data_IF_461284491605
#
_entry.id   IF_461284491605
#
_cell.length_a   1.000
_cell.length_b   1.000
_cell.length_c   1.000
_cell.angle_alpha   90.00
_cell.angle_beta   90.00
_cell.angle_gamma   90.00
#
_symmetry.space_group_name_H-M   'P 1'
#
loop_
_entity.id
_entity.type
_entity.pdbx_description
1 polymer ?
#
# COMPACT_ATOMS: atom_id res chain seq x y z
N UNK A 1 9.61 -14.77 -21.87
CA UNK A 1 10.32 -12.96 -20.95
C UNK A 1 9.97 -13.30 -19.36
N UNK A 2 10.65 -13.16 -18.42
CA UNK A 2 10.57 -13.03 -17.08
C UNK A 2 9.62 -11.24 -17.51
N UNK A 3 8.19 -11.59 -17.22
CA UNK A 3 6.88 -10.29 -17.26
C UNK A 3 7.44 -9.87 -15.43
N UNK A 4 8.08 -9.03 -15.27
CA UNK A 4 8.52 -8.30 -14.21
C UNK A 4 6.87 -8.25 -13.44
N UNK A 5 6.67 -9.02 -12.58
CA UNK A 5 4.95 -8.76 -11.78
C UNK A 5 4.51 -7.85 -11.15
N UNK A 6 3.38 -7.80 -11.54
CA UNK A 6 2.50 -6.31 -11.03
C UNK A 6 3.14 -5.42 -10.07
N UNK A 7 3.08 -4.22 -10.16
CA UNK A 7 3.86 -3.20 -9.96
C UNK A 7 3.13 -3.59 -8.30
N UNK A 8 4.04 -2.61 -7.04
CA UNK A 8 3.84 -3.05 -5.76
C UNK A 8 2.86 -2.04 -5.63
N UNK A 9 1.49 -1.95 -4.66
CA UNK A 9 0.36 -1.30 -4.21
C UNK A 9 1.00 -0.24 -2.98
N UNK A 10 0.89 0.44 -3.07
CA UNK A 10 1.01 1.65 -1.93
C UNK A 10 0.21 1.01 -0.41
N UNK A 11 1.10 0.89 0.45
CA UNK A 11 0.35 0.53 1.47
C UNK A 11 -0.57 1.69 2.29
N UNK A 12 -1.81 1.27 2.95
CA UNK A 12 -2.81 1.72 3.78
C UNK A 12 -2.29 2.51 4.53
N UNK A 13 -2.57 3.92 4.58
CA UNK A 13 -2.12 4.26 5.86
C UNK A 13 -2.42 4.03 7.48
N UNK A 14 -2.34 4.99 8.55
CA UNK A 14 -2.38 4.40 10.05
C UNK A 14 -3.97 4.56 9.93
N UNK A 15 -5.00 5.92 9.41
CA UNK A 15 -6.04 5.81 9.90
C UNK A 15 -7.21 4.85 8.55
N UNK A 16 -6.43 4.28 7.80
CA UNK A 16 -7.13 3.50 7.20
C UNK A 16 -6.79 2.14 7.60
N UNK A 17 -5.94 1.91 7.77
CA UNK A 17 -5.36 0.46 8.85
C UNK A 17 -6.17 0.15 9.80
N UNK A 18 -6.62 1.26 10.69
CA UNK A 18 -7.48 1.17 12.25
C UNK A 18 -8.87 0.97 11.48
N UNK A 19 -9.09 2.07 10.58
CA UNK A 19 -10.43 1.53 10.25
C UNK A 19 -11.12 0.73 9.44
N UNK A 20 -10.04 -0.18 8.39
CA UNK A 20 -10.16 -1.30 8.49
C UNK A 20 -10.22 -2.53 9.50
N UNK A 21 -9.74 -2.45 10.30
CA UNK A 21 -9.63 -3.18 11.36
C UNK A 21 -10.61 -3.24 12.61
N UNK A 22 -11.00 -2.21 13.05
CA UNK A 22 -11.67 -1.82 14.37
C UNK A 22 -13.11 -1.35 13.85
N UNK A 23 -12.23 0.40 12.96
CA UNK A 23 -12.97 1.60 13.31
C UNK A 23 -14.83 1.49 12.16
N UNK A 24 -14.22 0.65 11.28
CA UNK A 24 -15.46 0.05 10.08
C UNK A 24 -16.80 -0.46 11.24
N UNK A 25 -16.43 -1.76 12.27
CA UNK A 25 -16.96 -2.41 12.95
C UNK A 25 -17.51 -1.59 14.08
N UNK A 26 -16.38 -1.58 14.31
CA UNK A 26 -17.16 0.26 15.88
C UNK A 26 -18.32 1.21 15.47
N UNK A 27 -17.96 2.10 14.32
CA UNK A 27 -19.07 2.45 13.83
C UNK A 27 -20.33 2.11 13.37
N UNK A 28 -20.38 1.10 12.26
CA UNK A 28 -21.34 0.21 12.12
C UNK A 28 -22.12 -0.24 13.53
N UNK A 29 -21.85 -0.31 14.48
CA UNK A 29 -22.24 -1.15 15.86
C UNK A 29 -23.03 0.38 16.42
N UNK A 30 -22.70 1.04 16.41
CA UNK A 30 -23.08 2.68 16.91
C UNK A 30 -24.50 3.43 15.92
N UNK A 31 -23.78 2.90 14.58
CA UNK A 31 -24.45 3.12 13.64
C UNK A 31 -24.96 2.27 12.48
N UNK A 32 -26.11 1.33 12.57
CA UNK A 32 -26.28 0.79 12.01
C UNK A 32 -27.06 1.11 10.78
N UNK A 33 -26.50 0.61 9.58
CA UNK A 33 -27.25 1.10 8.04
C UNK A 33 -26.90 2.39 7.55
N UNK A 34 -25.61 2.84 8.49
CA UNK A 34 -24.97 3.73 7.81
C UNK A 34 -24.24 3.90 6.31
N UNK A 35 -24.15 4.56 5.36
CA UNK A 35 -23.40 4.21 4.04
C UNK A 35 -21.74 3.71 4.00
N UNK A 36 -20.79 3.28 3.48
CA UNK A 36 -19.97 3.83 3.79
C UNK A 36 -19.10 4.78 3.72
N UNK A 37 -19.35 6.17 3.48
CA UNK A 37 -19.49 7.44 2.89
C UNK A 37 -19.41 7.54 4.62
N UNK A 38 -20.34 7.80 5.10
CA UNK A 38 -20.29 8.28 6.89
C UNK A 38 -19.56 7.41 7.51
N UNK A 39 -19.48 6.08 7.32
CA UNK A 39 -18.57 5.40 8.29
C UNK A 39 -16.78 5.91 8.34
N UNK A 40 -16.68 6.29 6.91
CA UNK A 40 -15.43 7.20 6.75
C UNK A 40 -15.34 8.26 7.08
N UNK A 41 -16.70 9.33 7.12
CA UNK A 41 -16.10 10.62 7.69
C UNK A 41 -16.80 10.80 9.11
N UNK A 42 -17.31 9.62 10.07
CA UNK A 42 -17.12 9.62 11.33
C UNK A 42 -16.09 8.91 11.56
N UNK A 43 -15.39 8.30 10.76
CA UNK A 43 -13.93 7.43 11.43
C UNK A 43 -13.07 8.38 11.74
N UNK A 44 -13.01 9.85 10.60
CA UNK A 44 -12.04 10.53 10.61
C UNK A 44 -11.93 11.37 11.63
N UNK A 45 -13.62 11.82 12.18
CA UNK A 45 -13.40 12.57 13.43
C UNK A 45 -13.15 11.89 14.71
N UNK A 46 -13.56 10.45 14.68
CA UNK A 46 -13.29 9.54 15.64
C UNK A 46 -11.78 9.25 15.52
N UNK A 47 -10.88 9.01 14.49
CA UNK A 47 -9.81 9.19 14.52
C UNK A 47 -8.61 10.41 14.84
N UNK A 48 -9.27 11.70 14.53
CA UNK A 48 -8.80 12.85 14.86
C UNK A 48 -8.86 12.83 16.60
N UNK A 49 -10.16 12.29 17.24
CA UNK A 49 -10.14 12.73 19.02
C UNK A 49 -9.67 11.18 19.60
N UNK A 50 -8.83 10.25 18.46
CA UNK A 50 -8.32 9.52 19.85
C UNK A 50 -7.02 9.83 20.22
N UNK A 51 -6.52 9.17 21.36
CA UNK A 51 -5.15 9.29 21.99
C UNK A 51 -4.32 8.87 21.25
N UNK A 52 -2.61 9.76 20.95
CA UNK A 52 -1.62 9.35 20.36
C UNK A 52 -1.20 7.96 20.67
N UNK A 53 -1.41 7.56 21.99
CA UNK A 53 -0.71 6.20 22.47
C UNK A 53 -1.42 5.10 21.69
N UNK A 54 -3.16 5.53 21.54
CA UNK A 54 -3.91 4.50 20.98
C UNK A 54 -3.63 4.53 19.30
N UNK A 55 -2.74 5.78 18.86
CA UNK A 55 -2.64 5.83 16.92
C UNK A 55 -0.59 5.65 17.11
N UNK A 56 -0.09 5.59 17.97
CA UNK A 56 1.12 4.97 18.39
C UNK A 56 1.00 3.42 17.06
N UNK A 57 0.57 2.45 17.57
CA UNK A 57 0.66 1.43 17.23
C UNK A 57 0.35 0.89 15.27
N UNK A 58 -1.20 1.97 15.12
CA UNK A 58 -1.08 2.41 13.85
C UNK A 58 -0.12 2.97 13.06
N UNK A 59 0.25 3.90 13.58
CA UNK A 59 1.54 4.48 13.28
C UNK A 59 2.36 3.71 12.99
N UNK A 60 3.10 2.76 13.57
CA UNK A 60 4.48 2.24 13.64
C UNK A 60 4.34 0.65 12.63
N UNK A 61 2.67 0.05 12.15
CA UNK A 61 2.47 -0.75 11.66
C UNK A 61 1.96 0.13 10.34
N UNK A 62 2.06 1.62 9.78
CA UNK A 62 1.28 1.81 8.76
C UNK A 62 2.96 2.80 7.70
N UNK A 63 4.65 2.56 8.87
CA UNK A 63 5.52 3.20 8.96
C UNK A 63 6.23 2.02 8.64
N UNK A 64 5.68 0.65 9.24
CA UNK A 64 6.83 -0.89 8.82
C UNK A 64 6.45 -1.12 7.21
N UNK A 65 5.18 -0.84 6.75
CA UNK A 65 4.38 -1.57 5.87
C UNK A 65 4.80 -0.37 4.60
N UNK A 66 4.64 1.03 4.93
CA UNK A 66 5.93 1.91 3.93
C UNK A 66 7.22 1.66 3.57
N UNK A 67 7.64 0.84 4.59
CA UNK A 67 9.35 0.67 4.60
C UNK A 67 9.50 -0.55 4.00
N UNK A 68 8.30 -1.73 3.90
CA UNK A 68 8.53 -2.59 2.95
C UNK A 68 7.94 -2.59 1.69
N UNK A 69 7.11 -1.72 1.68
CA UNK A 69 6.82 -1.19 0.39
C UNK A 69 8.16 -0.52 -0.53
N UNK A 70 8.36 0.39 0.32
CA UNK A 70 9.96 0.92 -0.53
C UNK A 70 10.86 0.15 -1.00
N UNK A 71 11.16 -0.76 -0.31
CA UNK A 71 12.36 -1.92 -0.37
C UNK A 71 11.42 -3.09 -1.72
N UNK A 72 10.17 -3.36 -1.93
CA UNK A 72 9.61 -4.02 -2.70
C UNK A 72 9.76 -3.22 -4.03
N UNK A 73 9.10 -1.79 -3.78
CA UNK A 73 8.88 -0.85 -4.87
C UNK A 73 10.39 -0.77 -6.05
N UNK A 74 11.80 -0.56 -5.32
CA UNK A 74 13.44 -0.75 -5.45
C UNK A 74 13.20 -1.98 -6.31
N UNK A 75 12.96 -2.85 -5.69
CA UNK A 75 13.08 -4.36 -6.66
C UNK A 75 12.63 -4.53 -7.40
N UNK A 76 11.77 -4.35 -7.61
CA UNK A 76 10.81 -3.68 -8.73
C UNK A 76 11.22 -2.92 -10.13
N UNK A 77 11.16 -1.82 -9.80
CA UNK A 77 12.21 -0.94 -10.79
C UNK A 77 13.98 -1.81 -11.22
N UNK A 78 14.21 -2.41 -9.95
CA UNK A 78 15.81 -2.44 -10.79
C UNK A 78 15.52 -3.71 -12.11
N UNK A 79 14.30 -4.70 -11.69
CA UNK A 79 13.70 -5.99 -12.33
C UNK A 79 13.65 -5.24 -13.54
N UNK A 80 12.49 -4.62 -13.30
CA UNK A 80 12.18 -3.95 -14.82
C UNK A 80 13.44 -3.24 -15.46
N UNK A 81 13.98 -2.18 -15.01
CA UNK A 81 15.38 -1.74 -16.30
C UNK A 81 16.39 -2.80 -16.78
N UNK A 82 16.56 -3.53 -15.82
CA UNK A 82 17.45 -5.24 -16.29
C UNK A 82 16.68 -6.05 -17.25
N UNK A 83 15.68 -6.26 -17.25
CA UNK A 83 14.74 -6.95 -18.37
C UNK A 83 14.73 -5.55 -19.44
N UNK A 84 14.54 -4.42 -19.41
CA UNK A 84 14.71 -3.40 -20.72
C UNK A 84 16.00 -3.32 -21.38
N UNK A 85 16.98 -3.97 -20.34
CA UNK A 85 18.72 -3.87 -21.08
C UNK A 85 19.07 -5.06 -22.05
N UNK A 86 18.16 -6.20 -21.42
CA UNK A 86 18.80 -7.80 -22.09
C UNK A 86 17.71 -7.22 -23.16
N UNK A 87 16.48 -6.70 -22.89
CA UNK A 87 15.94 -6.98 -24.61
C UNK A 87 16.63 -6.22 -25.95
N UNK A 88 17.46 -5.81 -25.44
CA UNK A 88 18.07 -4.65 -26.08
C UNK A 88 19.74 -5.33 -27.12
N UNK A 89 20.23 -6.36 -26.42
CA UNK A 89 21.53 -6.65 -26.50
C UNK A 89 21.29 -8.17 -27.81
N UNK A 90 20.52 -8.93 -27.38
CA UNK A 90 20.32 -10.07 -28.23
C UNK A 90 19.92 -9.73 -29.69
N UNK A 91 19.46 -8.47 -30.25
CA UNK A 91 18.92 -8.23 -31.15
C UNK A 91 20.46 -7.94 -32.60
N UNK A 92 21.20 -7.47 -31.46
CA UNK A 92 22.83 -7.46 -32.12
C UNK A 92 23.57 -8.20 -32.27
N UNK A 93 23.12 -9.47 -32.50
CA UNK A 93 24.42 -10.37 -32.21
C UNK A 93 23.95 -11.26 -33.62
N UNK A 94 22.44 -11.29 -33.58
CA UNK A 94 22.11 -11.99 -34.88
C UNK A 94 22.63 -11.24 -36.46
N UNK A 95 22.68 -10.29 -36.43
CA UNK A 95 22.63 -9.45 -37.76
C UNK A 95 24.38 -9.22 -38.11
N UNK A 96 25.14 -10.24 -37.68
CA UNK A 96 26.95 -10.78 -38.22
C UNK A 96 27.07 -12.19 -38.66
N UNK A 97 26.09 -13.33 -38.67
CA UNK A 97 26.43 -14.24 -39.15
C UNK A 97 26.44 -14.36 -40.80
#
# INVERSE_FOLDING_TARGET
MPHCGPRPKKPVNEFLMWINSAGRNYIRAMHPGISPQEVLMKGSEMWGAMVDEEKVVWQEAARTAMADYKKKLEKWNTHKEQSEKTTQTDETVDRSA
#
